data_IF_127353778157
#
_entry.id   IF_127353778157
#
_cell.length_a   1.000
_cell.length_b   1.000
_cell.length_c   1.000
_cell.angle_alpha   90.00
_cell.angle_beta   90.00
_cell.angle_gamma   90.00
#
_symmetry.space_group_name_H-M   'P 1'
#
loop_
_entity.id
_entity.type
_entity.pdbx_description
1 polymer ?
#
# COMPACT_ATOMS: atom_id res chain seq x y z
N UNK A 1 -22.29 10.10 0.54
CA UNK A 1 -21.03 10.02 0.92
C UNK A 1 -20.60 10.74 1.63
N UNK A 2 -20.21 10.72 2.99
CA UNK A 2 -19.47 11.74 4.03
C UNK A 2 -17.97 11.03 3.73
N UNK A 3 -16.81 12.05 3.57
CA UNK A 3 -15.67 11.41 3.99
C UNK A 3 -15.12 12.27 5.16
N UNK A 4 -15.28 11.21 6.25
CA UNK A 4 -14.52 11.92 7.74
C UNK A 4 -12.90 12.05 8.07
N UNK A 5 -12.35 12.56 8.12
CA UNK A 5 -10.93 12.39 8.06
C UNK A 5 -10.66 12.30 9.36
N UNK A 6 -10.73 11.05 9.94
CA UNK A 6 -10.76 10.63 11.44
C UNK A 6 -9.61 9.27 11.78
N UNK A 7 -9.12 8.88 12.57
CA UNK A 7 -9.14 10.07 14.25
C UNK A 7 -8.24 10.81 13.95
N UNK A 8 -7.83 11.16 15.52
CA UNK A 8 -6.98 12.12 15.31
C UNK A 8 -5.01 11.45 14.72
N UNK A 9 -4.91 12.70 14.56
CA UNK A 9 -3.47 12.31 13.67
C UNK A 9 -3.82 11.93 11.93
N UNK A 10 -4.76 11.23 11.69
CA UNK A 10 -5.41 10.76 10.29
C UNK A 10 -4.95 12.11 9.28
N UNK A 11 -5.14 12.09 8.12
CA UNK A 11 -4.52 12.32 6.77
C UNK A 11 -5.50 12.33 6.29
N UNK A 12 -5.95 13.60 5.13
CA UNK A 12 -6.32 12.96 3.63
C UNK A 12 -5.29 13.31 2.60
N UNK A 13 -4.41 12.70 3.06
CA UNK A 13 -2.99 13.32 1.80
C UNK A 13 -3.10 12.19 0.41
N UNK A 14 -2.08 12.94 -0.42
CA UNK A 14 -2.54 12.38 -2.01
C UNK A 14 -4.19 11.94 -2.50
N UNK A 15 -3.98 10.44 -2.70
CA UNK A 15 -5.46 10.50 -3.16
C UNK A 15 -6.60 10.94 -2.20
N UNK A 16 -5.96 10.96 -1.14
CA UNK A 16 -7.49 11.18 0.13
C UNK A 16 -7.54 12.76 -0.46
N UNK A 17 -7.21 13.56 -0.83
CA UNK A 17 -7.95 15.21 -1.41
C UNK A 17 -9.04 14.29 -2.17
N UNK A 18 -8.41 14.02 -3.40
CA UNK A 18 -9.22 14.03 -4.44
C UNK A 18 -10.65 13.09 -4.02
N UNK A 19 -10.70 11.89 -2.82
CA UNK A 19 -11.53 11.53 -2.55
C UNK A 19 -12.57 12.17 -1.41
N UNK A 20 -11.86 13.28 -1.21
CA UNK A 20 -12.70 14.13 -0.11
C UNK A 20 -13.45 14.86 -1.15
N UNK A 21 -12.66 16.03 -1.99
CA UNK A 21 -13.29 16.43 -2.92
C UNK A 21 -14.57 15.91 -3.54
N UNK A 22 -14.39 14.94 -3.88
CA UNK A 22 -15.55 14.14 -4.70
C UNK A 22 -17.11 13.38 -4.01
N UNK A 23 -17.07 13.52 -2.46
CA UNK A 23 -17.71 13.64 -1.10
C UNK A 23 -18.96 14.74 -1.58
N UNK A 24 -20.03 14.22 -0.91
CA UNK A 24 -21.17 14.81 -0.59
C UNK A 24 -21.37 15.90 0.47
N UNK A 25 -20.43 15.23 1.82
CA UNK A 25 -19.90 16.00 2.65
C UNK A 25 -18.78 15.66 3.04
N UNK A 26 -17.55 16.40 3.44
CA UNK A 26 -15.87 16.39 3.85
C UNK A 26 -16.15 17.05 5.08
N UNK A 27 -15.86 16.03 6.18
CA UNK A 27 -15.65 16.12 7.58
C UNK A 27 -13.92 16.20 8.35
N UNK A 28 -13.61 17.03 8.64
CA UNK A 28 -12.05 16.45 9.52
C UNK A 28 -12.56 16.35 11.08
N UNK A 29 -11.46 15.89 11.74
CA UNK A 29 -11.31 15.72 12.84
C UNK A 29 -10.19 16.90 13.76
N UNK A 30 -10.37 17.15 14.85
CA UNK A 30 -9.56 17.82 15.52
C UNK A 30 -7.76 17.21 14.97
N UNK A 31 -7.14 17.99 14.92
CA UNK A 31 -5.73 17.41 15.10
C UNK A 31 -5.19 16.09 13.37
N UNK A 32 -6.11 16.84 12.35
CA UNK A 32 -6.01 16.07 11.28
C UNK A 32 -5.64 16.94 10.08
N UNK A 33 -4.81 16.26 9.02
CA UNK A 33 -4.75 17.57 8.10
C UNK A 33 -4.75 16.80 6.72
N UNK A 34 -5.44 18.05 5.84
CA UNK A 34 -5.54 17.20 3.68
C UNK A 34 -4.68 18.25 3.30
N UNK A 35 -3.96 17.73 2.20
CA UNK A 35 -2.77 18.09 0.97
C UNK A 35 -2.08 17.02 0.57
N UNK A 36 -0.95 17.88 0.02
CA UNK A 36 0.09 16.75 -0.45
C UNK A 36 -0.64 15.90 -1.36
N UNK A 37 -0.66 16.54 -2.47
CA UNK A 37 -1.82 16.01 -3.60
C UNK A 37 -0.91 15.78 -4.89
N UNK A 38 0.34 16.30 -5.32
CA UNK A 38 1.33 16.09 -6.22
C UNK A 38 1.73 14.96 -6.47
N UNK A 39 0.84 14.55 -8.06
CA UNK A 39 1.61 13.20 -7.96
C UNK A 39 2.67 13.14 -7.85
N UNK A 40 3.50 11.54 -7.57
CA UNK A 40 4.62 10.87 -7.87
C UNK A 40 5.06 9.85 -8.11
N UNK A 41 6.10 9.37 -8.76
CA UNK A 41 6.30 8.03 -9.43
C UNK A 41 5.94 7.45 -7.81
N UNK A 42 4.54 6.16 -7.97
CA UNK A 42 5.04 5.03 -7.02
C UNK A 42 5.85 3.84 -7.42
N UNK A 43 6.15 3.93 -8.77
CA UNK A 43 7.27 2.44 -9.22
C UNK A 43 8.54 2.52 -9.34
N UNK A 44 9.34 3.01 -8.55
CA UNK A 44 10.79 3.08 -8.63
C UNK A 44 11.72 4.37 -9.40
N UNK A 45 12.90 4.20 -9.23
CA UNK A 45 13.74 4.83 -10.16
C UNK A 45 13.15 5.07 -11.60
N UNK A 46 12.24 4.79 -12.35
CA UNK A 46 11.91 5.60 -13.68
C UNK A 46 11.81 6.95 -13.50
N UNK A 47 12.37 7.77 -14.09
CA UNK A 47 12.40 8.89 -13.70
C UNK A 47 10.89 9.43 -14.72
N UNK A 48 10.35 9.44 -14.30
CA UNK A 48 9.40 10.17 -15.35
C UNK A 48 9.76 11.32 -15.99
N UNK A 49 9.37 11.73 -17.39
CA UNK A 49 9.81 12.93 -17.77
C UNK A 49 9.23 14.15 -16.90
N UNK A 50 9.51 14.95 -17.10
CA UNK A 50 9.47 16.31 -16.09
C UNK A 50 8.35 16.99 -17.28
N UNK A 51 8.37 16.60 -18.57
CA UNK A 51 6.97 17.30 -19.27
C UNK A 51 5.61 16.33 -19.25
N UNK A 52 6.17 14.36 -18.62
CA UNK A 52 5.27 13.83 -18.53
C UNK A 52 4.50 14.11 -17.22
N UNK A 53 5.49 14.28 -15.99
CA UNK A 53 5.13 14.99 -14.79
C UNK A 53 4.08 16.42 -15.15
N UNK A 54 4.47 17.31 -15.91
CA UNK A 54 4.11 18.39 -16.16
C UNK A 54 2.29 18.28 -16.86
N UNK A 55 2.44 17.15 -17.36
CA UNK A 55 1.15 16.86 -18.06
C UNK A 55 0.20 16.17 -17.13
N UNK A 56 0.85 15.17 -16.38
CA UNK A 56 -0.06 14.31 -15.24
C UNK A 56 -0.52 15.76 -14.33
N UNK A 57 0.09 16.32 -13.77
CA UNK A 57 -0.06 17.71 -12.98
C UNK A 57 -1.15 18.62 -13.44
N UNK A 58 -0.83 18.74 -14.89
CA UNK A 58 -2.33 20.11 -15.22
C UNK A 58 -3.56 19.02 -15.55
N UNK A 59 -3.34 17.93 -15.73
CA UNK A 59 -4.85 16.58 -15.76
C UNK A 59 -5.16 16.69 -14.32
N UNK A 60 -4.32 16.60 -13.40
CA UNK A 60 -4.92 16.03 -11.87
C UNK A 60 -5.67 17.76 -11.12
N UNK A 61 -5.14 18.90 -11.94
CA UNK A 61 -5.26 20.26 -11.29
C UNK A 61 -6.55 19.97 -12.14
N UNK A 62 -6.86 19.99 -13.44
CA UNK A 62 -8.43 20.12 -13.93
C UNK A 62 -9.34 19.12 -13.59
N UNK A 63 -9.06 18.19 -12.90
CA UNK A 63 -9.35 17.01 -12.60
C UNK A 63 -10.11 17.35 -11.08
N UNK A 64 -9.27 17.95 -10.26
CA UNK A 64 -9.72 18.54 -9.10
C UNK A 64 -9.96 19.66 -8.58
N UNK A 65 -9.78 20.31 -9.58
CA UNK A 65 -10.88 21.93 -10.21
C UNK A 65 -12.18 21.27 -10.35
N UNK A 66 -12.16 20.39 -11.31
CA UNK A 66 -13.92 19.66 -11.83
C UNK A 66 -14.91 19.44 -10.44
N UNK A 67 -13.80 18.45 -9.18
CA UNK A 67 -14.79 18.29 -8.69
C UNK A 67 -15.09 19.25 -7.59
N UNK A 68 -14.22 20.43 -7.21
CA UNK A 68 -14.70 21.30 -6.22
C UNK A 68 -15.43 22.24 -7.09
N UNK A 69 -15.55 22.22 -7.95
CA UNK A 69 -17.03 22.89 -8.21
C UNK A 69 -17.96 22.26 -8.51
N UNK A 70 -18.18 21.31 -8.57
CA UNK A 70 -18.91 20.42 -8.77
C UNK A 70 -19.98 20.26 -6.84
N UNK A 71 -18.71 20.43 -6.11
CA UNK A 71 -19.12 20.27 -4.97
C UNK A 71 -19.18 21.94 -4.30
N UNK A 72 -18.58 22.69 -4.39
CA UNK A 72 -18.80 24.30 -4.10
C UNK A 72 -17.59 24.15 -3.11
N UNK A 73 -16.26 23.26 -3.54
CA UNK A 73 -15.30 23.57 -2.44
C UNK A 73 -14.46 24.57 -3.41
N UNK A 74 -13.45 25.01 -2.57
CA UNK A 74 -12.17 25.92 -3.12
C UNK A 74 -11.72 25.10 -4.02
N UNK A 75 -11.51 25.85 -5.32
CA UNK A 75 -10.78 24.80 -6.34
C UNK A 75 -9.09 25.81 -6.60
N UNK A 76 -9.38 27.01 -6.23
CA UNK A 76 -8.03 27.41 -5.60
C UNK A 76 -6.77 26.94 -5.29
N UNK A 77 -7.48 26.47 -3.91
CA UNK A 77 -6.50 26.14 -2.86
C UNK A 77 -6.63 24.54 -3.37
N UNK A 78 -7.77 23.73 -4.00
CA UNK A 78 -7.23 22.13 -4.88
C UNK A 78 -6.39 22.55 -5.85
N UNK A 79 -6.12 23.10 -6.58
CA UNK A 79 -4.79 23.37 -7.63
C UNK A 79 -3.38 23.97 -6.52
N UNK A 80 -3.49 24.53 -5.80
CA UNK A 80 -2.44 24.25 -5.13
C UNK A 80 -1.95 23.11 -4.46
N UNK A 81 -2.61 22.51 -3.92
CA UNK A 81 -2.35 21.19 -2.87
C UNK A 81 -1.65 19.96 -3.76
N UNK A 82 -2.85 20.28 -5.22
CA UNK A 82 -1.71 19.47 -6.48
C UNK A 82 -0.45 20.03 -7.11
N UNK A 83 -0.34 21.36 -7.24
CA UNK A 83 1.02 21.86 -7.94
C UNK A 83 2.11 22.24 -7.01
N UNK A 84 1.54 22.52 -5.82
CA UNK A 84 2.34 22.89 -4.70
C UNK A 84 2.68 22.23 -3.51
N UNK A 85 1.74 21.02 -3.36
CA UNK A 85 1.68 19.71 -2.02
C UNK A 85 1.69 20.99 -0.86
N UNK A 86 0.63 21.86 -0.86
CA UNK A 86 0.36 22.38 0.36
C UNK A 86 -0.43 21.16 0.93
N UNK A 87 -0.37 21.47 2.34
CA UNK A 87 -1.41 20.75 3.08
C UNK A 87 -1.90 21.36 4.45
N UNK A 88 -2.98 21.64 5.31
CA UNK A 88 -3.36 22.20 6.10
C UNK A 88 -3.92 21.62 7.17
N UNK A 89 -4.66 21.98 7.88
CA UNK A 89 -5.14 21.46 9.11
C UNK A 89 -6.63 21.59 9.26
N UNK A 90 -7.18 21.21 9.76
CA UNK A 90 -8.68 20.88 9.99
C UNK A 90 -9.60 22.26 9.97
N UNK A 91 -8.86 23.37 10.74
CA UNK A 91 -9.31 24.73 11.16
C UNK A 91 -9.20 25.52 9.81
N UNK A 92 -8.00 25.47 9.63
CA UNK A 92 -8.08 25.69 8.45
C UNK A 92 -8.87 25.22 6.80
N UNK A 93 -8.88 24.13 6.63
CA UNK A 93 -9.53 23.40 5.78
C UNK A 93 -11.07 24.34 6.08
N UNK A 94 -11.58 24.25 6.99
CA UNK A 94 -13.12 24.76 7.01
C UNK A 94 -13.06 26.05 6.35
N UNK A 95 -12.48 26.88 7.26
CA UNK A 95 -11.96 28.71 6.82
C UNK A 95 -11.75 28.88 5.29
N UNK A 96 -11.19 28.12 4.76
CA UNK A 96 -11.07 28.07 3.15
C UNK A 96 -12.07 27.69 2.49
N UNK A 97 -13.26 26.83 3.11
CA UNK A 97 -13.95 25.92 1.92
C UNK A 97 -13.47 24.89 1.80
N UNK A 98 -12.41 24.31 2.03
CA UNK A 98 -12.14 22.96 1.58
C UNK A 98 -12.82 21.55 2.04
N UNK A 99 -13.12 21.76 3.26
CA UNK A 99 -14.49 21.12 4.44
C UNK A 99 -15.69 21.52 4.32
N UNK A 100 -17.05 20.91 4.88
CA UNK A 100 -17.89 21.37 4.98
C UNK A 100 -17.76 21.58 6.59
N UNK A 101 -17.25 20.68 7.24
CA UNK A 101 -17.36 21.06 8.83
C UNK A 101 -16.14 20.41 9.44
N UNK A 102 -15.91 20.53 10.81
CA UNK A 102 -15.23 19.85 11.90
C UNK A 102 -15.71 19.05 12.82
N UNK A 103 -15.70 17.53 12.81
CA UNK A 103 -16.44 17.06 14.23
C UNK A 103 -15.41 15.78 15.24
N UNK A 104 -15.48 15.98 16.33
CA UNK A 104 -14.55 15.18 17.11
C UNK A 104 -14.17 13.69 17.68
N UNK A 105 -15.77 13.10 17.08
CA UNK A 105 -16.22 11.68 16.56
C UNK A 105 -17.35 11.19 15.44
N UNK A 106 -17.76 10.19 15.61
CA UNK A 106 -18.94 9.76 14.60
C UNK A 106 -20.46 10.73 15.62
N UNK A 107 -20.36 10.70 16.60
CA UNK A 107 -21.63 11.13 17.26
C UNK A 107 -21.73 12.63 17.03
N UNK A 108 -20.48 13.43 17.13
CA UNK A 108 -20.30 14.68 17.02
C UNK A 108 -21.05 14.82 15.20
N UNK A 109 -20.55 14.20 14.90
CA UNK A 109 -20.41 14.39 13.08
C UNK A 109 -22.01 14.08 12.82
N UNK A 110 -22.70 13.01 13.48
CA UNK A 110 -23.73 12.43 13.17
C UNK A 110 -25.28 14.11 13.94
N UNK A 111 -24.73 14.47 14.95
CA UNK A 111 -25.62 15.72 15.62
C UNK A 111 -25.42 16.90 14.16
N UNK A 112 -24.28 17.49 13.48
CA UNK A 112 -24.50 18.22 13.04
C UNK A 112 -24.56 18.41 11.58
N UNK A 113 -24.30 16.87 10.99
CA UNK A 113 -25.10 16.76 9.52
C UNK A 113 -26.52 16.80 9.86
N UNK A 114 -27.11 15.97 11.17
CA UNK A 114 -28.72 16.02 11.14
C UNK A 114 -29.33 17.17 11.09
N UNK A 115 -30.50 16.96 10.00
CA UNK A 115 -31.24 18.02 9.00
C UNK A 115 -30.68 18.78 7.78
N UNK A 116 -29.80 18.83 7.50
CA UNK A 116 -29.15 19.18 6.51
C UNK A 116 -29.37 18.54 4.85
N UNK A 117 -29.63 19.56 4.17
CA UNK A 117 -29.93 19.05 3.21
C UNK A 117 -28.88 19.31 2.11
N UNK A 118 -28.82 17.82 1.31
CA UNK A 118 -27.61 17.42 0.26
C UNK A 118 -28.14 17.17 -1.39
N UNK A 119 -27.42 17.86 -2.31
CA UNK A 119 -28.24 17.51 -3.52
C UNK A 119 -27.38 16.41 -4.52
N UNK A 120 -27.98 15.50 -4.45
CA UNK A 120 -26.70 14.32 -5.37
C UNK A 120 -27.81 13.86 -6.66
N UNK A 121 -27.13 13.74 -7.62
CA UNK A 121 -27.71 13.12 -8.73
C UNK A 121 -28.95 13.63 -9.58
N UNK A 122 -29.07 15.30 -9.32
CA UNK A 122 -30.60 15.91 -9.38
C UNK A 122 -31.37 15.43 -8.33
N UNK A 123 -31.05 15.46 -7.38
CA UNK A 123 -32.74 15.00 -6.33
C UNK A 123 -31.96 15.63 -4.63
N UNK A 124 -32.74 15.86 -4.31
CA UNK A 124 -32.60 16.37 -2.72
C UNK A 124 -32.73 15.47 -1.70
N UNK A 125 -32.04 15.42 -0.77
CA UNK A 125 -31.89 14.73 0.36
C UNK A 125 -31.93 15.33 1.55
N UNK A 126 -32.53 14.66 2.32
CA UNK A 126 -32.34 15.84 3.95
C UNK A 126 -31.90 14.28 4.80
N UNK A 127 -31.24 14.46 5.18
CA UNK A 127 -29.77 13.70 6.06
C UNK A 127 -30.69 13.99 7.33
N UNK A 128 -31.10 12.56 8.12
CA UNK A 128 -31.95 12.23 8.92
C UNK A 128 -30.93 11.28 9.86
N UNK A 129 -30.02 12.30 10.53
CA UNK A 129 -28.87 11.37 11.71
C UNK A 129 -29.60 10.82 12.57
N UNK A 130 -30.14 11.65 13.43
CA UNK A 130 -30.72 11.29 14.81
C UNK A 130 -31.70 9.92 14.73
N UNK A 131 -32.15 9.63 14.21
CA UNK A 131 -32.88 8.08 13.79
C UNK A 131 -31.73 6.96 12.89
N UNK A 132 -30.88 7.25 12.63
CA UNK A 132 -29.52 6.02 11.82
C UNK A 132 -29.53 6.05 12.86
N UNK A 133 -29.37 3.89 12.21
CA UNK A 133 -28.59 3.53 13.38
C UNK A 133 -27.05 3.11 12.83
N UNK A 134 -26.01 3.23 13.19
CA UNK A 134 -24.82 3.35 12.75
C UNK A 134 -24.73 1.73 12.50
N UNK A 135 -23.88 1.59 11.70
CA UNK A 135 -23.20 -0.21 11.36
C UNK A 135 -21.56 -0.02 10.94
N UNK A 136 -21.29 -0.67 11.53
CA UNK A 136 -19.83 -0.78 11.13
C UNK A 136 -19.20 -1.88 10.84
N UNK A 137 -18.90 -1.01 9.18
CA UNK A 137 -18.95 -2.04 8.12
C UNK A 137 -17.02 -2.79 8.61
N UNK A 138 -16.90 -3.88 9.09
CA UNK A 138 -15.60 -4.36 9.10
C UNK A 138 -14.86 -4.94 7.89
N UNK A 139 -13.79 -5.76 7.87
CA UNK A 139 -12.89 -6.09 6.99
C UNK A 139 -13.46 -7.65 7.10
N UNK A 140 -13.88 -8.15 6.12
CA UNK A 140 -14.27 -9.49 6.02
C UNK A 140 -13.00 -10.03 6.53
N UNK A 141 -13.23 -11.81 6.88
CA UNK A 141 -12.01 -12.36 7.51
C UNK A 141 -11.27 -12.31 5.86
N UNK A 142 -11.79 -12.83 5.23
CA UNK A 142 -10.89 -12.99 4.28
C UNK A 142 -9.74 -12.27 3.60
N UNK A 143 -10.43 -10.94 3.33
CA UNK A 143 -10.16 -9.49 2.94
C UNK A 143 -9.28 -8.98 4.14
N UNK A 144 -8.94 -9.46 5.64
CA UNK A 144 -8.34 -8.87 6.80
C UNK A 144 -7.00 -10.25 6.38
N UNK A 145 -6.84 -11.45 6.36
CA UNK A 145 -6.06 -12.05 5.94
C UNK A 145 -4.71 -11.57 4.71
N UNK A 146 -5.57 -11.56 4.02
CA UNK A 146 -5.23 -10.95 2.48
C UNK A 146 -4.23 -9.42 2.73
N UNK A 147 -5.06 -8.33 3.50
CA UNK A 147 -4.31 -7.38 4.01
C UNK A 147 -2.94 -7.77 4.82
N UNK A 148 -3.27 -8.95 6.07
CA UNK A 148 -1.79 -9.16 6.83
C UNK A 148 -0.88 -9.07 5.77
N UNK A 149 -1.08 -10.20 5.05
CA UNK A 149 0.04 -11.34 3.78
C UNK A 149 0.78 -9.67 2.52
N UNK A 150 -0.35 -8.92 2.44
CA UNK A 150 0.43 -7.94 1.36
C UNK A 150 1.66 -6.76 2.46
N UNK A 151 1.86 -7.02 3.90
CA UNK A 151 2.75 -6.87 4.58
C UNK A 151 4.27 -7.28 3.86
N UNK A 152 5.11 -6.41 3.46
CA UNK A 152 6.45 -6.85 2.79
C UNK A 152 7.09 -7.63 3.44
N UNK A 153 7.27 -7.61 4.56
CA UNK A 153 8.02 -8.74 5.70
C UNK A 153 7.48 -10.21 6.13
N UNK A 154 6.21 -10.12 6.01
CA UNK A 154 5.12 -11.17 5.47
C UNK A 154 4.90 -12.06 4.20
N UNK A 155 4.76 -11.19 3.21
CA UNK A 155 5.13 -11.65 2.11
C UNK A 155 6.22 -12.04 1.20
N UNK A 156 7.34 -11.68 2.15
CA UNK A 156 9.04 -12.00 2.18
C UNK A 156 9.19 -13.31 2.96
N UNK A 157 8.45 -13.51 4.25
CA UNK A 157 8.66 -15.07 4.98
C UNK A 157 7.89 -15.77 4.07
N UNK A 158 6.67 -15.81 4.14
CA UNK A 158 6.01 -16.34 3.00
C UNK A 158 6.52 -16.91 2.06
N UNK A 159 6.70 -15.98 1.23
CA UNK A 159 7.71 -16.55 0.04
C UNK A 159 9.30 -17.03 0.66
N UNK A 160 10.33 -16.97 1.17
CA UNK A 160 11.42 -17.29 1.82
C UNK A 160 10.89 -18.91 1.82
N UNK A 161 9.60 -19.16 3.02
CA UNK A 161 9.30 -20.84 3.24
C UNK A 161 8.87 -21.40 2.20
N UNK A 162 8.35 -20.74 1.07
CA UNK A 162 7.96 -21.47 0.00
C UNK A 162 8.80 -21.74 -0.47
N UNK A 163 10.04 -21.20 -0.69
CA UNK A 163 11.18 -21.91 -1.43
C UNK A 163 11.95 -22.37 -0.75
N UNK A 164 12.12 -22.76 0.61
CA UNK A 164 12.57 -23.98 1.72
C UNK A 164 11.82 -25.05 1.69
N UNK A 165 10.77 -25.20 1.36
CA UNK A 165 9.57 -26.26 1.07
C UNK A 165 9.91 -27.00 -0.42
N UNK A 166 10.07 -26.11 -1.21
CA UNK A 166 10.49 -26.77 -2.38
C UNK A 166 11.87 -27.14 -2.42
N UNK A 167 13.09 -26.44 -2.27
CA UNK A 167 14.32 -27.06 -1.85
C UNK A 167 14.05 -28.12 -1.00
N UNK A 168 13.44 -28.37 -0.01
CA UNK A 168 13.42 -29.44 0.83
C UNK A 168 13.05 -31.13 0.31
N UNK A 169 11.83 -30.54 -0.23
CA UNK A 169 11.50 -31.87 -1.20
C UNK A 169 12.46 -32.32 -1.96
N UNK A 170 12.99 -31.61 -2.74
CA UNK A 170 14.41 -31.84 -3.81
C UNK A 170 15.46 -32.55 -3.08
N UNK A 171 15.62 -32.30 -2.11
CA UNK A 171 16.69 -32.84 -1.40
C UNK A 171 16.74 -33.97 -0.54
N UNK A 172 15.27 -34.18 0.25
CA UNK A 172 14.46 -35.21 0.84
C UNK A 172 13.73 -35.45 0.07
N UNK A 173 13.42 -36.31 -1.29
CA UNK A 173 12.46 -36.89 -2.19
C UNK A 173 11.38 -37.97 -0.90
N UNK A 174 10.14 -36.97 -0.92
CA UNK A 174 9.14 -37.91 0.02
C UNK A 174 8.18 -37.76 -0.44
N UNK A 175 6.80 -37.70 0.17
CA UNK A 175 5.11 -37.77 -0.29
C UNK A 175 4.67 -36.69 -0.75
N UNK A 176 5.83 -35.66 -1.25
CA UNK A 176 5.28 -34.44 -2.37
C UNK A 176 4.58 -33.34 -1.00
N UNK A 177 4.90 -33.48 0.06
CA UNK A 177 3.80 -32.47 1.31
C UNK A 177 4.63 -31.20 1.24
N UNK A 178 5.93 -31.51 1.34
CA UNK A 178 6.73 -30.26 2.07
C UNK A 178 6.78 -29.46 0.44
N UNK A 179 7.06 -30.09 -0.62
CA UNK A 179 6.97 -29.24 -2.08
C UNK A 179 5.12 -28.43 -2.12
N UNK A 180 3.84 -29.30 -1.94
CA UNK A 180 2.70 -28.83 -1.97
C UNK A 180 2.83 -27.22 -0.87
N UNK A 181 2.93 -27.57 0.73
CA UNK A 181 3.07 -26.35 1.04
C UNK A 181 3.99 -25.47 0.89
N UNK A 182 5.37 -25.67 0.16
CA UNK A 182 6.24 -24.24 -0.35
C UNK A 182 5.10 -24.05 -1.57
N UNK A 183 4.45 -24.57 -2.57
CA UNK A 183 3.73 -24.21 -3.52
C UNK A 183 2.78 -23.12 -2.81
N UNK A 184 2.22 -23.20 -1.45
CA UNK A 184 1.43 -22.85 -1.41
C UNK A 184 2.03 -21.62 -0.94
N UNK A 185 2.36 -21.51 -0.21
CA UNK A 185 3.47 -20.22 0.38
C UNK A 185 3.95 -19.36 -0.81
N UNK A 186 4.44 -20.05 -1.96
CA UNK A 186 4.38 -19.18 -3.08
C UNK A 186 3.80 -18.66 -3.83
N UNK A 187 2.50 -19.67 -3.68
CA UNK A 187 1.59 -18.84 -4.13
C UNK A 187 0.93 -17.27 -3.17
N UNK A 188 0.47 -17.40 -2.09
CA UNK A 188 0.68 -15.88 -1.05
C UNK A 188 1.65 -15.18 -1.26
N UNK A 189 2.78 -15.47 -1.39
CA UNK A 189 4.08 -14.59 -1.51
C UNK A 189 3.59 -13.93 -2.81
N UNK A 190 3.48 -14.82 -3.76
CA UNK A 190 3.11 -14.19 -5.09
C UNK A 190 1.79 -13.26 -5.54
N UNK A 191 1.06 -13.53 -4.34
CA UNK A 191 -0.28 -12.52 -4.50
C UNK A 191 -0.20 -11.24 -3.78
N UNK A 192 0.63 -10.98 -3.16
CA UNK A 192 0.99 -9.90 -2.21
C UNK A 192 2.56 -9.05 -3.27
N UNK A 193 2.82 -9.93 -3.77
CA UNK A 193 3.83 -9.64 -5.07
C UNK A 193 3.63 -8.57 -6.10
N UNK A 194 2.15 -9.25 -6.31
CA UNK A 194 1.28 -8.90 -7.31
C UNK A 194 0.69 -7.36 -6.93
N UNK A 195 0.65 -7.08 -5.50
CA UNK A 195 0.04 -5.73 -5.07
C UNK A 195 1.14 -4.36 -4.77
N UNK A 196 2.66 -5.64 -3.82
CA UNK A 196 3.88 -4.45 -4.40
C UNK A 196 4.57 -3.96 -5.00
N UNK A 197 5.12 -2.93 -5.40
CA UNK A 197 6.38 -2.55 -5.67
C UNK A 197 7.28 -3.36 -6.38
N UNK A 198 7.26 -4.40 -6.65
CA UNK A 198 8.31 -5.15 -7.20
C UNK A 198 9.36 -4.61 -8.35
N UNK A 199 10.61 -5.19 -7.92
CA UNK A 199 11.60 -5.19 -8.73
C UNK A 199 12.05 -6.42 -9.48
N UNK A 200 11.54 -6.47 -10.74
CA UNK A 200 12.19 -7.74 -11.62
C UNK A 200 12.92 -8.51 -11.61
N UNK A 201 14.48 -7.11 -11.31
CA UNK A 201 15.49 -7.34 -11.33
C UNK A 201 16.13 -8.18 -10.06
N UNK A 202 15.42 -7.69 -8.83
CA UNK A 202 15.22 -8.31 -7.39
C UNK A 202 14.76 -9.55 -7.45
N UNK A 203 13.28 -10.18 -7.76
CA UNK A 203 13.13 -11.26 -8.16
C UNK A 203 13.81 -12.29 -8.80
N UNK A 204 14.18 -12.00 -10.01
CA UNK A 204 15.00 -12.48 -10.92
C UNK A 204 16.44 -13.37 -10.39
N UNK A 205 17.38 -12.30 -9.78
CA UNK A 205 18.11 -12.82 -8.24
C UNK A 205 17.77 -13.65 -7.54
N UNK A 206 16.86 -13.36 -7.01
CA UNK A 206 16.42 -14.37 -5.57
C UNK A 206 16.01 -16.00 -6.52
N UNK A 207 15.39 -15.98 -8.00
CA UNK A 207 14.98 -16.60 -8.59
C UNK A 207 16.23 -17.66 -8.73
N UNK A 208 17.57 -17.12 -9.67
CA UNK A 208 18.45 -17.18 -9.82
C UNK A 208 19.69 -18.15 -8.48
N UNK A 209 19.12 -17.75 -7.77
CA UNK A 209 19.66 -17.83 -5.93
C UNK A 209 18.91 -19.43 -6.08
N UNK A 210 17.77 -20.02 -5.86
CA UNK A 210 17.20 -21.10 -6.10
C UNK A 210 17.90 -22.20 -6.77
N UNK A 211 17.55 -21.39 -8.33
CA UNK A 211 18.28 -22.22 -9.09
C UNK A 211 19.99 -22.71 -8.91
N UNK A 212 20.19 -22.01 -8.42
CA UNK A 212 21.99 -22.61 -7.88
C UNK A 212 21.67 -23.69 -6.63
N UNK A 213 21.05 -23.09 -5.56
CA UNK A 213 20.71 -24.02 -4.89
C UNK A 213 20.38 -25.55 -5.25
N UNK A 214 19.50 -25.83 -5.99
CA UNK A 214 19.37 -27.22 -6.53
C UNK A 214 20.38 -27.41 -6.99
N UNK A 215 20.87 -27.25 -7.82
CA UNK A 215 22.21 -26.82 -9.15
C UNK A 215 23.35 -28.07 -8.02
N UNK A 216 23.44 -27.17 -6.73
CA UNK A 216 24.50 -27.59 -6.07
C UNK A 216 24.28 -28.95 -5.09
N UNK A 217 22.77 -29.25 -4.67
CA UNK A 217 22.99 -30.43 -4.25
C UNK A 217 22.58 -31.37 -5.33
N UNK A 218 22.10 -31.48 -6.17
CA UNK A 218 21.86 -32.27 -7.58
C UNK A 218 23.41 -32.79 -8.02
N UNK A 219 23.77 -31.30 -8.09
CA UNK A 219 25.24 -32.47 -8.86
C UNK A 219 26.50 -32.52 -7.60
N UNK A 220 26.46 -32.32 -6.25
CA UNK A 220 27.15 -32.04 -5.16
C UNK A 220 28.51 -31.58 -5.36
N UNK A 221 28.45 -30.51 -5.99
CA UNK A 221 29.41 -29.46 -5.95
C UNK A 221 30.21 -28.86 -4.58
N UNK A 222 29.60 -29.32 -3.47
CA UNK A 222 30.03 -28.75 -1.95
C UNK A 222 30.28 -27.72 -1.77
N UNK A 223 29.07 -27.05 -1.69
CA UNK A 223 28.94 -25.47 -1.92
C UNK A 223 28.89 -24.41 -2.50
N UNK A 224 29.64 -25.02 -3.40
CA UNK A 224 30.43 -23.19 -4.63
C UNK A 224 29.24 -23.02 -5.06
N UNK A 225 28.38 -23.17 -6.01
CA UNK A 225 27.19 -22.59 -6.00
C UNK A 225 25.78 -21.67 -5.44
N UNK A 226 26.36 -23.09 -4.18
CA UNK A 226 25.20 -22.18 -3.09
C UNK A 226 26.03 -20.86 -2.42
N UNK A 227 27.15 -20.37 -2.66
CA UNK A 227 28.17 -19.22 -1.86
C UNK A 227 27.58 -18.51 -2.83
N UNK A 228 27.33 -18.19 -4.38
CA UNK A 228 26.81 -17.67 -5.33
C UNK A 228 25.24 -17.52 -5.30
N UNK A 229 24.83 -18.29 -5.08
CA UNK A 229 23.08 -18.18 -4.51
C UNK A 229 23.25 -17.72 -3.69
N UNK A 230 23.39 -17.68 -2.01
CA UNK A 230 23.48 -16.75 -1.02
C UNK A 230 23.69 -15.12 -1.54
N UNK A 231 24.39 -14.82 -2.25
CA UNK A 231 25.00 -13.39 -2.29
C UNK A 231 23.79 -13.04 -3.66
N UNK A 232 23.72 -13.82 -4.53
CA UNK A 232 22.46 -13.61 -5.37
C UNK A 232 20.74 -13.50 -4.26
N UNK A 233 20.69 -13.88 -3.71
CA UNK A 233 19.64 -14.17 -2.44
C UNK A 233 19.29 -13.16 -1.48
N UNK A 234 20.60 -12.63 -1.13
CA UNK A 234 20.98 -10.88 -0.79
C UNK A 234 20.73 -10.03 -1.46
N UNK A 235 21.68 -9.77 -2.46
CA UNK A 235 20.73 -8.99 -3.76
C UNK A 235 19.68 -8.74 -4.13
N UNK A 236 19.26 -9.69 -4.60
CA UNK A 236 17.79 -9.63 -4.72
C UNK A 236 17.02 -9.67 -3.64
N UNK A 237 17.07 -9.62 -2.40
CA UNK A 237 16.44 -9.49 -1.46
C UNK A 237 16.34 -8.11 -0.87
N UNK A 238 17.05 -7.41 -1.16
CA UNK A 238 17.56 -6.11 -1.24
C UNK A 238 16.65 -5.64 -2.36
N UNK A 239 16.75 -5.77 -3.72
CA UNK A 239 16.16 -5.31 -4.73
C UNK A 239 14.51 -5.31 -4.57
N UNK A 240 14.35 -6.35 -3.70
CA UNK A 240 12.88 -7.06 -4.01
C UNK A 240 12.21 -5.94 -4.76
N UNK A 241 11.79 -5.17 -3.44
CA UNK A 241 10.85 -4.24 -3.36
C UNK A 241 11.67 -2.37 -3.86
N UNK A 242 10.79 -2.28 -4.41
CA UNK A 242 11.34 -1.51 -4.99
C UNK A 242 9.88 0.11 -4.52
N UNK A 243 11.10 0.81 -3.30
CA UNK A 243 9.54 2.17 -2.37
C UNK A 243 10.81 2.65 -1.89
N UNK A 244 10.79 4.55 -1.92
CA UNK A 244 11.29 4.81 -0.84
C UNK A 244 10.56 5.11 0.32
N UNK A 245 8.94 4.34 0.37
CA UNK A 245 7.98 4.63 1.40
C UNK A 245 8.90 3.76 2.44
N UNK A 246 9.64 3.87 3.30
CA UNK A 246 10.14 3.03 4.39
C UNK A 246 9.24 2.05 5.19
N UNK A 247 8.05 1.93 5.27
CA UNK A 247 6.79 1.26 5.98
C UNK A 247 7.02 0.03 4.61
N UNK A 248 6.79 0.28 3.24
CA UNK A 248 6.96 -0.64 2.43
C UNK A 248 8.46 -1.55 1.98
N UNK A 249 9.09 -1.27 2.94
CA UNK A 249 10.34 -1.87 2.69
C UNK A 249 10.98 -2.64 3.18
N UNK A 250 11.22 -4.18 2.92
CA UNK A 250 11.61 -5.37 4.12
C UNK A 250 12.54 -4.77 4.88
N UNK A 251 12.71 -5.46 6.22
CA UNK A 251 13.62 -5.07 7.08
C UNK A 251 14.87 -5.84 6.80
N UNK A 252 15.49 -4.89 7.18
CA UNK A 252 16.80 -5.34 6.95
C UNK A 252 17.51 -6.79 7.57
N UNK A 253 16.82 -6.75 8.98
CA UNK A 253 17.63 -7.64 10.02
C UNK A 253 16.55 -8.93 9.08
N UNK A 254 15.16 -8.61 8.59
CA UNK A 254 14.65 -10.02 8.38
C UNK A 254 15.19 -10.70 7.20
N UNK A 255 15.97 -10.00 5.98
CA UNK A 255 16.94 -10.26 5.23
C UNK A 255 18.21 -11.15 5.63
N UNK A 256 18.69 -10.81 6.37
CA UNK A 256 19.97 -11.04 6.39
C UNK A 256 19.57 -12.56 7.26
N UNK A 257 18.61 -12.28 8.55
CA UNK A 257 18.29 -13.52 9.13
C UNK A 257 17.60 -14.59 8.49
N UNK A 258 16.86 -14.44 7.30
CA UNK A 258 16.88 -15.20 5.84
C UNK A 258 17.73 -15.87 5.13
N UNK A 259 18.57 -15.30 5.07
CA UNK A 259 19.90 -15.79 4.38
C UNK A 259 20.74 -16.60 5.59
N UNK A 260 20.80 -16.01 6.42
CA UNK A 260 21.56 -17.01 7.36
C UNK A 260 20.99 -18.27 7.39
N UNK A 261 19.95 -18.26 7.99
CA UNK A 261 19.15 -19.63 8.02
C UNK A 261 19.30 -20.43 6.75
N UNK A 262 19.27 -19.78 5.68
CA UNK A 262 19.45 -19.99 4.09
C UNK A 262 20.59 -21.20 4.30
N UNK A 263 21.66 -19.89 4.22
CA UNK A 263 23.00 -20.53 4.18
C UNK A 263 23.58 -22.15 5.65
N UNK A 264 22.77 -21.92 6.79
CA UNK A 264 22.78 -22.79 7.57
C UNK A 264 22.53 -23.96 7.18
N UNK A 265 21.15 -24.06 6.38
CA UNK A 265 20.68 -25.35 5.95
C UNK A 265 21.33 -25.97 4.80
N UNK A 266 21.68 -24.67 4.00
CA UNK A 266 22.62 -25.59 3.16
C UNK A 266 24.02 -26.44 2.95
N UNK A 267 23.96 -25.81 4.48
CA UNK A 267 25.97 -26.90 5.38
C UNK A 267 25.24 -28.24 5.70
N UNK A 268 23.84 -28.50 6.21
CA UNK A 268 23.64 -29.57 6.82
C UNK A 268 22.99 -30.46 5.52
N UNK A 269 22.27 -29.97 4.66
CA UNK A 269 21.99 -30.94 3.49
C UNK A 269 22.89 -30.98 2.60
#
# INVERSE_FOLDING_TARGET
VIVFVYPEGARAASAGVFITYSSDLAAMGPSTSIGAAHPVNLGGEQQISQDMLDKITNDSVSFIKNLAESRGRNADWAEKAVRESVSITAAEALELGVIDLTASNIEDLLEKIDGRVIEKSGKTFLINAKIARTEKIEMSFISRFLHIIVNPNIAYILFIIGIFGIIYEFSQPGLGISGAIGVLFLILGFYAFSILPINYAGLALIILAIILFILDIVLGLGGMLSIAGVASLLIGSFLLVDTDAPYLKIATSLIISASVIVSGFLIIV
#
